data_IF_672050932875
#
_entry.id   IF_672050932875
#
_cell.length_a   1.000
_cell.length_b   1.000
_cell.length_c   1.000
_cell.angle_alpha   90.00
_cell.angle_beta   90.00
_cell.angle_gamma   90.00
#
_symmetry.space_group_name_H-M   'P 1'
#
loop_
_entity.id
_entity.type
_entity.pdbx_description
1 polymer ?
#
# COMPACT_ATOMS: atom_id res chain seq x y z
N UNK A 1 21.99 -4.41 31.08
CA UNK A 1 20.95 -3.91 29.90
C UNK A 1 19.82 -4.73 29.77
N UNK A 2 18.64 -3.64 29.12
CA UNK A 2 17.26 -4.09 28.08
C UNK A 2 17.60 -5.19 27.33
N UNK A 3 16.83 -6.33 27.34
CA UNK A 3 16.87 -6.94 26.05
C UNK A 3 15.60 -7.08 25.37
N UNK A 4 15.89 -7.28 24.20
CA UNK A 4 14.17 -6.37 22.98
C UNK A 4 14.48 -7.92 22.59
N UNK A 5 13.13 -8.45 22.03
CA UNK A 5 12.82 -9.83 21.31
C UNK A 5 11.64 -8.74 20.49
N UNK A 6 11.50 -9.47 19.48
CA UNK A 6 10.92 -9.04 18.09
C UNK A 6 10.79 -10.76 17.68
N UNK A 7 9.17 -10.81 17.26
CA UNK A 7 8.44 -12.68 17.13
C UNK A 7 7.97 -11.87 16.10
N UNK A 8 7.99 -12.81 15.04
CA UNK A 8 6.84 -13.00 13.37
C UNK A 8 5.86 -13.59 14.51
N UNK A 9 4.48 -13.78 14.05
CA UNK A 9 3.42 -14.46 13.96
C UNK A 9 3.33 -15.54 12.64
N UNK A 10 3.66 -16.64 12.23
CA UNK A 10 3.91 -17.17 10.95
C UNK A 10 2.52 -17.97 11.05
N UNK A 11 0.90 -17.90 12.06
CA UNK A 11 0.46 -18.66 11.42
C UNK A 11 -0.80 -18.35 11.26
N UNK A 12 -0.71 -16.72 11.23
CA UNK A 12 -2.08 -15.92 10.66
C UNK A 12 -2.01 -16.37 9.42
N UNK A 13 -3.59 -16.63 9.02
CA UNK A 13 -3.78 -16.48 7.60
C UNK A 13 -4.31 -15.72 6.78
N UNK A 14 -4.14 -16.00 5.43
CA UNK A 14 -4.37 -15.15 4.43
C UNK A 14 -5.89 -14.14 5.08
N UNK A 15 -5.47 -13.18 4.95
CA UNK A 15 -6.86 -11.85 6.03
C UNK A 15 -8.01 -11.88 4.52
N UNK A 16 -9.33 -11.87 4.85
CA UNK A 16 -10.24 -11.62 4.52
C UNK A 16 -11.12 -10.73 4.83
N UNK A 17 -11.94 -10.38 3.74
CA UNK A 17 -13.06 -9.28 4.35
C UNK A 17 -14.20 -9.67 5.81
N UNK A 18 -13.88 -8.88 6.61
CA UNK A 18 -14.51 -9.32 7.90
C UNK A 18 -14.17 -10.14 8.86
N UNK A 19 -12.81 -10.55 8.88
CA UNK A 19 -11.97 -10.95 9.68
C UNK A 19 -11.60 -10.17 10.74
N UNK A 20 -11.80 -10.54 12.33
CA UNK A 20 -11.17 -10.32 13.72
C UNK A 20 -9.66 -10.34 13.78
N UNK A 21 -9.18 -9.59 13.26
CA UNK A 21 -7.31 -9.53 13.16
C UNK A 21 -6.67 -10.02 14.65
N UNK A 22 -8.12 -9.14 15.62
CA UNK A 22 -7.59 -9.06 17.31
C UNK A 22 -7.11 -10.05 17.56
N UNK A 23 -8.34 -11.03 17.20
CA UNK A 23 -8.53 -12.22 17.63
C UNK A 23 -7.63 -13.24 16.81
N UNK A 24 -7.19 -13.35 15.45
CA UNK A 24 -6.19 -14.35 14.37
C UNK A 24 -4.94 -13.67 15.35
N UNK A 25 -4.61 -12.65 15.81
CA UNK A 25 -3.37 -12.31 16.24
C UNK A 25 -2.70 -12.78 17.63
N UNK A 26 -4.33 -13.05 18.59
CA UNK A 26 -4.27 -13.16 19.81
C UNK A 26 -4.20 -14.82 19.73
N UNK A 27 -4.66 -15.42 18.77
CA UNK A 27 -4.68 -17.11 18.70
C UNK A 27 -3.47 -17.36 18.53
N UNK A 28 -2.70 -16.94 17.15
CA UNK A 28 -1.27 -17.26 16.75
C UNK A 28 -0.17 -17.05 17.86
N UNK A 29 -0.20 -15.72 18.33
CA UNK A 29 0.58 -15.50 19.84
C UNK A 29 0.47 -16.76 20.81
N UNK A 30 -0.83 -17.22 20.81
CA UNK A 30 -0.92 -17.74 22.22
C UNK A 30 -0.14 -19.40 21.64
N UNK A 31 -0.28 -19.58 20.22
CA UNK A 31 0.31 -20.82 19.65
C UNK A 31 1.89 -20.73 19.50
N UNK A 32 2.30 -19.26 19.46
CA UNK A 32 3.66 -19.17 18.80
C UNK A 32 4.58 -19.09 19.80
N UNK A 33 4.18 -17.96 20.87
CA UNK A 33 5.03 -17.00 21.87
C UNK A 33 4.47 -17.32 23.29
N UNK A 34 3.60 -17.79 23.75
CA UNK A 34 3.11 -18.38 24.86
C UNK A 34 2.08 -16.97 25.03
N UNK A 35 1.62 -16.78 24.11
CA UNK A 35 0.58 -14.94 24.12
C UNK A 35 0.93 -13.82 24.35
N UNK A 36 0.30 -12.70 24.72
CA UNK A 36 0.97 -11.45 24.77
C UNK A 36 0.73 -11.12 25.80
N UNK A 37 2.01 -10.46 26.78
CA UNK A 37 1.99 -9.72 27.66
C UNK A 37 2.17 -8.49 27.90
N UNK A 38 1.54 -8.37 29.15
CA UNK A 38 1.72 -6.41 29.57
C UNK A 38 3.13 -6.06 29.08
N UNK A 39 2.97 -4.93 28.41
CA UNK A 39 3.93 -4.03 27.67
C UNK A 39 4.33 -4.40 26.18
N UNK A 40 3.97 -5.43 25.45
CA UNK A 40 3.94 -6.16 24.39
C UNK A 40 3.49 -4.64 23.61
N UNK A 41 4.20 -4.47 22.42
CA UNK A 41 4.18 -4.00 21.33
C UNK A 41 3.83 -4.77 20.38
N UNK A 42 2.50 -4.62 19.41
CA UNK A 42 2.03 -5.18 18.35
C UNK A 42 2.16 -4.60 17.20
N UNK A 43 2.89 -4.84 16.33
CA UNK A 43 3.09 -4.12 14.94
C UNK A 43 2.19 -4.69 13.53
N UNK A 44 1.72 -4.36 13.22
CA UNK A 44 0.82 -5.04 11.89
C UNK A 44 0.56 -3.87 10.63
N UNK A 45 0.58 -4.76 9.83
CA UNK A 45 0.81 -3.58 8.14
C UNK A 45 -0.47 -2.86 8.03
N UNK A 46 -0.40 -2.04 7.06
CA UNK A 46 -1.71 -0.84 7.04
C UNK A 46 -2.32 -2.14 6.11
N UNK A 47 -2.09 -3.15 5.35
CA UNK A 47 -2.75 -3.64 4.38
C UNK A 47 -3.42 -5.07 4.73
N UNK A 48 -3.45 -5.60 5.88
CA UNK A 48 -3.85 -6.66 6.66
C UNK A 48 -5.49 -5.69 7.45
N UNK A 49 -5.32 -4.63 7.72
CA UNK A 49 -6.27 -3.73 8.12
C UNK A 49 -7.07 -3.63 7.03
N UNK A 50 -6.39 -3.49 6.48
CA UNK A 50 -7.49 -2.73 4.89
C UNK A 50 -8.23 -3.96 4.04
N UNK A 51 -7.68 -5.07 4.40
CA UNK A 51 -8.33 -6.52 3.98
C UNK A 51 -9.28 -6.40 4.88
N UNK A 52 -9.87 -6.77 6.20
CA UNK A 52 -9.96 -6.86 7.17
C UNK A 52 -11.70 -6.38 7.24
N UNK A 53 -11.32 -4.49 6.52
CA UNK A 53 -12.20 -4.08 6.56
C UNK A 53 -13.30 -4.18 5.53
N UNK A 54 -12.63 -4.88 4.64
CA UNK A 54 -13.37 -4.39 3.09
C UNK A 54 -12.98 -3.63 2.02
N UNK A 55 -11.62 -2.94 2.04
CA UNK A 55 -11.27 -2.29 1.46
C UNK A 55 -10.76 -1.92 0.25
N UNK A 56 -11.27 -3.38 -0.41
CA UNK A 56 -10.50 -4.02 -1.71
C UNK A 56 -11.64 -3.32 -2.85
N UNK A 57 -11.60 -2.84 -3.68
CA UNK A 57 -12.28 -2.46 -4.95
C UNK A 57 -11.69 -3.20 -6.23
N UNK A 58 -12.01 -3.45 -6.62
CA UNK A 58 -12.62 -4.18 -7.95
C UNK A 58 -12.32 -2.88 -9.20
N UNK A 59 -11.46 -2.73 -9.39
CA UNK A 59 -10.54 -1.23 -10.90
C UNK A 59 -11.75 -1.46 -11.81
N UNK A 60 -12.24 -3.05 -12.27
CA UNK A 60 -13.27 -2.76 -13.71
C UNK A 60 -14.33 -2.44 -13.16
N UNK A 61 -14.81 -2.01 -11.71
CA UNK A 61 -15.75 -2.00 -11.76
C UNK A 61 -16.07 -0.01 -11.45
N UNK A 62 -14.99 0.56 -11.90
CA UNK A 62 -14.64 1.95 -11.37
C UNK A 62 -14.88 2.87 -12.63
N UNK A 63 -15.45 3.95 -12.94
CA UNK A 63 -16.07 4.93 -14.10
C UNK A 63 -15.20 5.53 -13.59
N UNK A 64 -13.92 6.37 -14.22
CA UNK A 64 -13.23 7.25 -14.24
C UNK A 64 -13.80 8.57 -14.84
N UNK A 65 -13.65 9.78 -13.75
CA UNK A 65 -14.29 11.38 -14.09
C UNK A 65 -13.60 11.69 -15.24
N UNK A 66 -14.00 13.03 -16.09
CA UNK A 66 -12.95 13.53 -16.58
C UNK A 66 -11.71 14.00 -16.34
N UNK A 67 -11.63 14.44 -14.88
CA UNK A 67 -10.66 15.09 -13.95
C UNK A 67 -9.45 13.70 -14.24
N UNK A 68 -9.83 12.51 -13.48
CA UNK A 68 -9.21 11.19 -13.82
C UNK A 68 -8.71 10.98 -15.15
N UNK A 69 -9.19 10.83 -15.89
CA UNK A 69 -9.09 10.60 -17.60
C UNK A 69 -8.15 11.59 -17.93
N UNK A 70 -8.16 13.11 -17.31
CA UNK A 70 -6.89 14.46 -17.76
C UNK A 70 -5.67 13.83 -17.00
N UNK A 71 -6.33 13.34 -15.79
CA UNK A 71 -4.70 13.02 -14.70
C UNK A 71 -4.09 12.09 -15.66
N UNK A 72 -4.24 10.63 -16.04
CA UNK A 72 -4.06 9.64 -16.33
C UNK A 72 -3.57 9.56 -17.72
N UNK A 73 -3.78 10.75 -18.28
CA UNK A 73 -3.21 11.07 -19.74
C UNK A 73 -1.76 11.81 -19.62
N UNK A 74 -1.81 12.80 -18.45
CA UNK A 74 -0.40 13.15 -18.30
C UNK A 74 0.61 12.29 -17.41
N UNK A 75 0.15 11.50 -16.90
CA UNK A 75 0.98 10.81 -16.29
C UNK A 75 1.09 9.33 -16.34
N UNK A 76 0.34 8.60 -17.35
CA UNK A 76 0.57 7.36 -18.01
C UNK A 76 -0.06 6.41 -16.86
N UNK A 77 -0.60 6.90 -15.75
CA UNK A 77 -1.91 5.54 -14.81
C UNK A 77 -2.80 5.17 -15.22
N UNK A 78 -3.24 4.11 -14.97
CA UNK A 78 -4.42 3.89 -15.33
C UNK A 78 -5.46 5.00 -15.09
N UNK A 79 -6.37 5.04 -15.80
CA UNK A 79 -7.76 6.41 -15.29
C UNK A 79 -8.51 5.76 -13.93
N UNK A 80 -8.89 4.39 -14.02
CA UNK A 80 -9.55 3.73 -12.78
C UNK A 80 -8.82 3.83 -11.78
N UNK A 81 -7.34 3.44 -12.00
CA UNK A 81 -6.83 3.77 -10.80
C UNK A 81 -6.33 5.37 -10.09
N UNK A 82 -6.12 6.32 -11.08
CA UNK A 82 -6.44 7.64 -10.75
C UNK A 82 -7.86 7.79 -10.21
N UNK A 83 -9.01 7.11 -10.56
CA UNK A 83 -10.29 7.62 -9.89
C UNK A 83 -10.29 7.08 -8.54
N UNK A 84 -9.38 5.92 -8.13
CA UNK A 84 -9.88 5.44 -6.97
C UNK A 84 -8.96 6.23 -5.91
N UNK A 85 -7.65 6.69 -6.50
CA UNK A 85 -6.89 7.70 -5.80
C UNK A 85 -7.86 8.92 -5.59
N UNK A 86 -8.28 9.65 -6.53
CA UNK A 86 -8.92 10.65 -6.41
C UNK A 86 -10.23 10.66 -5.01
N UNK A 87 -11.01 9.42 -5.29
CA UNK A 87 -12.19 8.95 -4.27
C UNK A 87 -11.57 9.37 -3.02
N UNK A 88 -10.26 8.67 -2.84
CA UNK A 88 -9.79 8.86 -1.02
C UNK A 88 -8.75 10.06 -0.95
N UNK A 89 -9.05 10.95 -1.70
CA UNK A 89 -7.63 11.96 -2.14
C UNK A 89 -8.94 13.67 -1.95
N UNK A 90 -8.08 14.85 -0.91
CA UNK A 90 -8.76 15.79 -1.01
C UNK A 90 -7.61 16.57 -2.00
N UNK A 91 -6.47 16.41 -2.18
CA UNK A 91 -5.45 17.02 -2.33
C UNK A 91 -4.66 16.31 -3.50
N UNK A 92 -3.94 16.30 -4.22
CA UNK A 92 -3.01 15.92 -5.23
C UNK A 92 -2.10 17.08 -5.10
N UNK A 93 -0.66 17.01 -4.24
CA UNK A 93 0.32 18.35 -4.05
C UNK A 93 1.48 18.14 -4.74
N UNK A 94 1.32 16.86 -5.38
CA UNK A 94 3.15 16.38 -6.42
C UNK A 94 2.66 15.71 -6.52
N UNK A 95 3.62 14.98 -7.96
CA UNK A 95 3.79 14.02 -8.90
C UNK A 95 5.39 13.89 -9.13
N UNK A 96 5.43 12.68 -8.65
CA UNK A 96 7.21 11.79 -8.88
C UNK A 96 7.26 10.84 -9.48
N UNK A 97 7.78 11.27 -11.08
CA UNK A 97 7.88 10.88 -12.20
C UNK A 97 8.96 9.76 -12.00
N UNK A 98 8.23 8.30 -11.42
CA UNK A 98 9.12 7.09 -11.30
C UNK A 98 10.18 6.66 -12.40
N UNK A 99 9.62 6.63 -13.57
CA UNK A 99 9.66 5.72 -14.70
C UNK A 99 10.85 6.58 -15.25
N UNK A 100 10.28 8.13 -14.96
CA UNK A 100 11.62 8.97 -15.27
C UNK A 100 12.99 8.70 -14.83
N UNK A 101 12.83 8.96 -13.65
CA UNK A 101 14.17 8.83 -12.80
C UNK A 101 15.15 7.26 -13.09
N UNK A 102 14.29 6.14 -13.54
CA UNK A 102 14.81 4.97 -14.02
C UNK A 102 15.44 5.28 -15.03
N UNK A 103 14.44 5.74 -15.88
CA UNK A 103 14.74 6.01 -17.58
C UNK A 103 16.42 6.77 -17.47
N UNK A 104 16.28 7.72 -16.62
CA UNK A 104 17.77 8.91 -16.53
C UNK A 104 19.08 8.11 -15.48
N UNK A 105 18.54 6.94 -14.99
CA UNK A 105 19.79 6.40 -14.06
C UNK A 105 19.73 7.09 -13.07
N UNK A 106 18.88 8.31 -13.00
CA UNK A 106 18.25 8.40 -11.23
C UNK A 106 19.00 7.28 -10.36
N UNK A 107 17.81 6.19 -10.75
CA UNK A 107 17.45 5.42 -9.96
C UNK A 107 17.94 3.52 -10.80
N UNK A 108 18.95 3.74 -10.01
CA UNK A 108 19.09 2.52 -10.33
C UNK A 108 18.74 0.92 -9.61
N UNK A 109 17.32 0.50 -10.19
CA UNK A 109 16.26 -0.68 -10.12
C UNK A 109 17.10 -1.86 -9.69
N UNK A 110 18.28 -1.97 -10.06
CA UNK A 110 19.02 -3.39 -10.37
C UNK A 110 19.18 -3.91 -8.84
N UNK A 111 19.80 -2.49 -7.68
CA UNK A 111 20.05 -2.28 -6.37
C UNK A 111 18.89 -3.06 -5.54
N UNK A 112 17.66 -2.69 -6.02
CA UNK A 112 16.51 -2.73 -5.05
C UNK A 112 15.57 -4.24 -5.04
N UNK A 113 16.00 -4.65 -6.40
CA UNK A 113 14.91 -5.41 -6.91
C UNK A 113 15.78 -7.26 -7.06
N UNK A 114 15.04 -8.17 -6.91
CA UNK A 114 15.45 -9.36 -7.52
C UNK A 114 15.13 -9.59 -8.87
N UNK A 115 14.11 -9.05 -9.07
CA UNK A 115 13.14 -9.00 -10.68
C UNK A 115 13.38 -7.93 -10.91
N UNK A 116 14.32 -7.80 -11.74
CA UNK A 116 14.59 -6.55 -12.89
C UNK A 116 13.57 -6.39 -13.78
N UNK A 117 13.55 -7.44 -14.56
CA UNK A 117 12.48 -7.42 -15.37
C UNK A 117 11.01 -7.12 -15.32
N UNK A 118 10.29 -7.75 -14.39
CA UNK A 118 9.35 -7.87 -13.65
C UNK A 118 9.43 -6.28 -13.04
N UNK A 119 9.84 -5.25 -12.18
CA UNK A 119 10.41 -4.35 -12.03
C UNK A 119 9.60 -3.31 -12.56
N UNK A 120 10.53 -3.62 -14.33
CA UNK A 120 10.58 -2.81 -15.33
C UNK A 120 9.47 -2.75 -16.04
N UNK A 121 8.79 -3.93 -16.06
CA UNK A 121 7.14 -3.92 -16.30
C UNK A 121 5.84 -2.94 -15.54
N UNK A 122 6.28 -3.26 -13.99
CA UNK A 122 5.70 -2.74 -13.25
C UNK A 122 5.74 -1.37 -13.68
N UNK A 123 6.68 -0.67 -13.48
CA UNK A 123 6.95 0.92 -14.21
C UNK A 123 6.70 1.45 -15.30
N UNK A 124 6.80 0.43 -16.29
CA UNK A 124 5.54 0.52 -17.38
C UNK A 124 4.23 0.87 -17.47
N UNK A 125 3.35 0.07 -16.61
CA UNK A 125 2.42 0.51 -15.99
C UNK A 125 1.40 1.73 -14.70
N UNK A 126 2.84 1.74 -14.30
CA UNK A 126 2.16 2.52 -13.30
C UNK A 126 3.57 3.77 -13.20
N UNK A 127 3.74 4.59 -13.80
CA UNK A 127 4.86 5.37 -14.36
C UNK A 127 5.35 6.25 -13.24
N UNK A 128 4.52 6.62 -12.05
CA UNK A 128 4.70 7.81 -11.20
C UNK A 128 3.52 7.57 -9.72
N UNK A 129 4.08 8.16 -9.41
CA UNK A 129 3.10 7.89 -7.34
C UNK A 129 2.63 9.47 -7.65
N UNK A 130 1.79 9.37 -7.25
CA UNK A 130 0.78 11.03 -6.73
C UNK A 130 1.58 11.18 -4.97
N UNK A 131 1.61 12.26 -4.51
CA UNK A 131 1.80 12.61 -3.01
C UNK A 131 0.36 13.24 -2.88
N UNK A 132 -0.38 13.06 -1.94
CA UNK A 132 -1.85 13.19 -1.67
C UNK A 132 -1.95 13.59 -0.30
N UNK A 133 -3.00 14.11 0.15
CA UNK A 133 -3.91 15.02 1.48
C UNK A 133 -4.65 14.40 1.27
N UNK A 134 -5.03 13.11 2.61
CA UNK A 134 -6.61 13.12 2.48
C UNK A 134 -7.31 13.84 3.67
N UNK A 135 -8.16 13.91 3.95
CA UNK A 135 -9.47 14.62 4.76
C UNK A 135 -8.79 14.92 6.06
N UNK A 136 -7.84 14.25 6.58
CA UNK A 136 -6.75 14.51 7.96
C UNK A 136 -5.70 15.25 8.04
N UNK A 137 -5.07 15.73 6.77
CA UNK A 137 -3.95 16.60 6.86
C UNK A 137 -2.99 15.32 6.31
N UNK A 138 -2.99 14.33 6.28
CA UNK A 138 -1.70 13.50 6.28
C UNK A 138 -1.66 13.10 5.19
N UNK A 139 -0.43 13.31 4.78
CA UNK A 139 0.21 12.74 3.53
C UNK A 139 0.66 11.60 2.75
N UNK A 140 0.14 10.92 1.94
CA UNK A 140 0.55 9.75 1.22
C UNK A 140 1.03 9.49 -0.02
N UNK A 141 1.48 8.47 -0.50
CA UNK A 141 1.59 8.38 -1.91
C UNK A 141 0.24 7.17 -2.57
N UNK A 142 0.11 8.03 -3.69
CA UNK A 142 -1.06 7.58 -3.91
C UNK A 142 -2.04 7.71 -3.15
N UNK A 143 -2.83 6.70 -2.79
CA UNK A 143 -4.35 6.33 -1.96
C UNK A 143 -3.94 6.33 -0.11
N UNK A 144 -4.19 6.73 0.72
CA UNK A 144 -3.84 6.60 1.78
C UNK A 144 -4.61 4.92 2.45
N UNK A 145 -4.72 4.83 3.45
CA UNK A 145 -5.71 4.04 4.20
C UNK A 145 -7.22 4.30 4.37
#
# INVERSE_FOLDING_TARGET
MARIEFIGLETIPEIKPGDDLAKLIVDAANRECSGIKDNDIIVITSKVVSKAEGRIIELDEIKPSRRALELARKTGKDPREVQAILDETEEIIAVIPIKEFVEEGIWDLSKYTKDLEGSIQLINNDPCFFITLNVNNQIYTDAGL
#
